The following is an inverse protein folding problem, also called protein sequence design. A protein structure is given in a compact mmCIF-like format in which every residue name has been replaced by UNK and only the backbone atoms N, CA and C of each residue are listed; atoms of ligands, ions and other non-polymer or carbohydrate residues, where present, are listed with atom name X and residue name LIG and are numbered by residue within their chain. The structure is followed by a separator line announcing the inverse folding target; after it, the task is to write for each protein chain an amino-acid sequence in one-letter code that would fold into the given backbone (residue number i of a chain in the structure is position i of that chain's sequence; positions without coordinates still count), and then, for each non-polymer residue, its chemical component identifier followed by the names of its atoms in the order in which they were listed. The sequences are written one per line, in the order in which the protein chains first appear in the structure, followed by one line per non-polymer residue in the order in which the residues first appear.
data_IF_519681570175
#
_entry.id   IF_519681570175
#
_cell.length_a   1.000
_cell.length_b   1.000
_cell.length_c   1.000
_cell.angle_alpha   90.00
_cell.angle_beta   90.00
_cell.angle_gamma   90.00
#
_symmetry.space_group_name_H-M   'P 1'
#
loop_
_entity.id
_entity.type
_entity.pdbx_description
1 polymer ?
#
# COMPACT_ATOMS: atom_id res chain seq x y z
N UNK A 1 -9.47 12.87 14.91
CA UNK A 1 -8.91 12.90 13.87
C UNK A 1 -9.91 11.58 13.56
N UNK A 2 -10.86 11.38 12.87
CA UNK A 2 -11.73 10.20 12.71
C UNK A 2 -11.14 9.45 11.53
N UNK A 3 -10.49 7.50 11.76
CA UNK A 3 -10.05 7.28 10.25
C UNK A 3 -11.01 6.71 9.40
N UNK A 4 -11.58 7.45 9.11
CA UNK A 4 -12.69 7.37 8.41
C UNK A 4 -12.31 7.33 6.76
N UNK A 5 -12.79 6.57 5.79
CA UNK A 5 -12.34 6.61 4.42
C UNK A 5 -10.75 6.25 4.23
N UNK A 6 -10.77 5.31 5.03
CA UNK A 6 -8.64 4.84 4.76
C UNK A 6 -9.14 3.37 4.50
N UNK A 7 -8.28 3.38 3.57
CA UNK A 7 -7.66 1.88 2.57
C UNK A 7 -7.01 1.60 3.40
N UNK A 8 -6.56 0.10 4.24
CA UNK A 8 -5.58 -0.23 4.89
C UNK A 8 -5.14 -1.28 3.74
N UNK A 9 -3.26 -1.57 4.12
CA UNK A 9 -2.62 -3.23 3.15
C UNK A 9 -2.00 -3.26 4.53
N UNK A 10 -1.85 -4.14 4.83
CA UNK A 10 -0.71 -4.58 5.78
C UNK A 10 -0.75 -6.59 5.63
N UNK A 11 0.36 -6.93 5.88
CA UNK A 11 1.22 -8.33 6.20
C UNK A 11 -0.42 -9.31 6.73
N UNK A 12 0.01 -10.35 6.41
CA UNK A 12 -0.88 -11.44 7.09
C UNK A 12 -0.27 -12.12 8.78
N UNK A 13 0.94 -11.10 9.12
CA UNK A 13 1.06 -11.61 10.70
C UNK A 13 0.06 -11.63 11.55
N UNK A 14 0.16 -12.48 12.75
CA UNK A 14 -0.70 -12.92 13.79
C UNK A 14 -1.44 -11.87 14.25
N UNK A 15 -0.54 -11.04 14.45
CA UNK A 15 -1.23 -9.52 15.11
C UNK A 15 -1.78 -8.69 14.96
N UNK A 16 -1.85 -8.77 13.48
CA UNK A 16 -2.80 -8.29 12.98
C UNK A 16 -3.74 -8.70 12.15
N UNK A 17 -3.85 -9.92 12.12
CA UNK A 17 -4.75 -11.16 12.25
C UNK A 17 -6.01 -11.37 13.71
N UNK A 18 -5.08 -10.30 14.70
CA UNK A 18 -5.88 -10.57 16.02
C UNK A 18 -7.38 -10.29 15.91
N UNK A 19 -7.85 -11.01 16.39
CA UNK A 19 -9.53 -10.15 16.72
C UNK A 19 -9.66 -9.20 17.64
N UNK A 20 -9.17 -8.42 18.56
CA UNK A 20 -9.16 -7.15 18.66
C UNK A 20 -9.01 -6.18 17.68
N UNK A 21 -7.90 -6.91 17.09
CA UNK A 21 -7.67 -5.47 15.72
C UNK A 21 -8.34 -5.44 14.48
N UNK A 22 -9.00 -6.59 14.62
CA UNK A 22 -9.80 -6.74 13.15
C UNK A 22 -11.22 -6.06 14.15
N UNK A 23 -11.67 -5.99 14.61
CA UNK A 23 -12.70 -5.43 15.57
C UNK A 23 -12.64 -3.78 15.62
N UNK A 24 -11.03 -3.78 15.90
CA UNK A 24 -11.14 -2.01 15.80
C UNK A 24 -11.36 -1.55 14.45
N UNK A 25 -10.28 -2.42 13.60
CA UNK A 25 -10.84 -1.55 11.67
C UNK A 25 -11.59 -1.51 11.52
N UNK A 26 -13.02 -2.92 11.99
CA UNK A 26 -13.88 -2.92 11.75
C UNK A 26 -14.90 -1.73 12.26
N UNK A 27 -14.51 -1.21 13.30
CA UNK A 27 -15.53 0.02 14.05
C UNK A 27 -14.60 1.09 13.52
N UNK A 28 -13.86 1.47 12.96
CA UNK A 28 -13.46 2.81 12.28
C UNK A 28 -13.91 2.71 11.04
N UNK A 29 -14.27 1.80 10.87
CA UNK A 29 -14.20 1.57 8.66
C UNK A 29 -13.44 2.05 7.82
N UNK A 30 -12.94 1.19 8.77
CA UNK A 30 -11.18 1.30 8.00
C UNK A 30 -11.54 -0.45 6.84
N UNK A 31 -11.30 0.23 5.32
CA UNK A 31 -11.17 -1.23 4.38
C UNK A 31 -10.00 -1.79 4.19
N UNK A 32 -10.07 -3.30 4.38
CA UNK A 32 -8.69 -4.00 4.45
C UNK A 32 -8.73 -4.33 2.44
N UNK A 33 -7.47 -3.96 2.19
CA UNK A 33 -6.88 -4.57 0.94
C UNK A 33 -6.65 -6.30 1.22
N UNK A 34 -6.78 -7.04 0.17
CA UNK A 34 -6.78 -8.21 -0.09
C UNK A 34 -4.92 -8.20 -0.17
N UNK A 35 -4.39 -9.35 0.69
CA UNK A 35 -3.07 -9.20 1.00
C UNK A 35 -2.95 -11.08 0.60
N UNK A 36 -1.88 -11.35 -0.21
CA UNK A 36 -1.32 -12.83 -0.70
C UNK A 36 -0.91 -13.38 0.61
N UNK A 37 -1.07 -14.87 0.61
CA UNK A 37 -0.32 -15.58 1.48
C UNK A 37 1.21 -15.13 2.38
N UNK A 38 1.40 -15.18 3.50
CA UNK A 38 3.03 -14.78 3.85
C UNK A 38 3.90 -15.66 3.35
N UNK A 39 4.63 -14.54 2.58
CA UNK A 39 6.05 -14.62 2.18
C UNK A 39 6.84 -14.04 3.20
N UNK A 40 7.68 -14.32 3.80
CA UNK A 40 9.03 -13.31 3.77
C UNK A 40 9.88 -14.52 4.44
N UNK A 41 11.14 -13.72 3.89
CA UNK A 41 12.74 -13.25 3.86
C UNK A 41 13.04 -12.22 3.66
N UNK A 42 12.97 -11.54 4.54
CA UNK A 42 13.26 -10.04 3.98
C UNK A 42 14.65 -10.24 5.25
N UNK A 43 16.29 -10.09 4.97
CA UNK A 43 17.01 -10.20 5.27
C UNK A 43 17.37 -8.35 6.32
N UNK A 44 18.40 -8.77 7.17
CA UNK A 44 18.30 -7.50 7.75
C UNK A 44 19.38 -6.05 6.72
N UNK A 45 19.37 -6.38 5.17
CA UNK A 45 20.01 -5.96 4.55
C UNK A 45 18.84 -5.12 3.88
N UNK A 46 17.46 -5.69 3.38
CA UNK A 46 16.39 -5.49 2.90
C UNK A 46 16.22 -4.23 4.08
N UNK A 47 16.14 -4.81 5.54
CA UNK A 47 15.13 -3.74 6.08
C UNK A 47 16.31 -2.28 6.75
N UNK A 48 17.42 -2.49 6.51
CA UNK A 48 17.85 -1.23 6.73
C UNK A 48 18.07 -0.55 5.70
N UNK A 49 17.62 -0.82 4.19
CA UNK A 49 17.70 -0.11 3.13
C UNK A 49 15.85 0.34 3.09
N UNK A 50 15.11 0.13 3.62
CA UNK A 50 13.55 0.36 3.87
C UNK A 50 13.92 1.81 4.67
N UNK A 51 14.48 1.30 5.67
CA UNK A 51 14.29 2.07 7.12
C UNK A 51 14.88 3.35 6.71
N UNK A 52 15.94 3.62 5.57
CA UNK A 52 16.96 4.53 5.26
C UNK A 52 15.85 5.49 4.13
N UNK A 53 14.72 5.18 3.47
CA UNK A 53 14.36 5.77 2.33
C UNK A 53 13.04 6.90 2.88
N UNK A 54 13.68 7.94 2.50
CA UNK A 54 12.81 9.31 2.92
C UNK A 54 11.75 9.21 2.71
N UNK A 55 10.18 9.96 3.86
CA UNK A 55 8.96 9.97 4.02
C UNK A 55 8.61 10.44 2.40
N UNK A 56 9.69 11.30 1.59
CA UNK A 56 8.86 11.74 0.56
C UNK A 56 9.09 11.00 -0.47
N UNK A 57 10.04 10.39 -0.75
CA UNK A 57 9.73 9.11 -2.05
C UNK A 57 8.87 8.03 -1.47
N UNK A 58 7.95 7.83 -0.36
CA UNK A 58 7.50 6.77 -0.55
C UNK A 58 6.17 7.66 -1.19
N UNK A 59 5.74 9.21 -0.81
CA UNK A 59 4.66 9.83 -1.19
C UNK A 59 4.61 9.95 -2.56
N UNK A 60 6.00 10.36 -2.84
CA UNK A 60 6.11 10.48 -4.44
C UNK A 60 5.68 9.12 -5.54
N UNK A 61 6.37 8.03 -4.94
CA UNK A 61 6.00 7.06 -5.71
C UNK A 61 4.56 6.31 -5.71
N UNK A 62 4.01 6.93 -4.37
CA UNK A 62 2.20 6.64 -4.78
C UNK A 62 1.95 7.94 -5.40
N UNK A 63 2.11 9.12 -5.16
CA UNK A 63 2.26 10.15 -6.62
C UNK A 63 1.94 9.53 -8.01
N UNK A 64 3.08 9.00 -8.11
CA UNK A 64 3.44 8.66 -9.49
C UNK A 64 2.37 7.30 -9.71
N UNK A 65 2.02 6.67 -8.94
CA UNK A 65 1.46 5.20 -9.05
C UNK A 65 -0.13 5.79 -9.51
N UNK A 66 -0.57 6.85 -8.80
CA UNK A 66 -1.74 7.07 -9.62
C UNK A 66 -2.12 7.83 -10.62
N UNK A 67 -0.85 8.81 -10.92
CA UNK A 67 -0.79 9.47 -11.95
C UNK A 67 -0.79 7.62 -13.25
N UNK A 68 -0.06 7.33 -13.29
CA UNK A 68 0.00 6.33 -13.74
C UNK A 68 -1.46 5.52 -14.01
N UNK A 69 -2.25 5.33 -13.62
CA UNK A 69 -3.41 4.88 -13.01
C UNK A 69 -4.14 5.81 -14.20
N UNK A 70 -4.23 7.08 -14.24
CA UNK A 70 -4.91 7.69 -14.81
C UNK A 70 -4.96 8.07 -16.33
N UNK A 71 -3.53 8.25 -16.69
CA UNK A 71 -2.73 7.53 -17.71
C UNK A 71 -3.24 6.50 -18.70
N UNK A 72 -3.36 5.42 -17.84
CA UNK A 72 -3.79 4.09 -18.13
C UNK A 72 -5.46 3.94 -18.78
N UNK A 73 -6.02 4.96 -17.82
CA UNK A 73 -7.18 5.27 -17.95
C UNK A 73 -7.60 6.49 -19.43
N UNK A 74 -6.94 6.83 -19.50
CA UNK A 74 -6.88 8.62 -20.64
C UNK A 74 -5.96 7.49 -22.31
N UNK A 75 -5.27 6.89 -21.95
CA UNK A 75 -4.63 5.89 -23.01
C UNK A 75 -5.65 4.47 -23.33
N UNK A 76 -6.73 4.71 -22.64
CA UNK A 76 -7.66 2.89 -23.04
C UNK A 76 -6.77 2.15 -22.68
N UNK A 77 -6.00 2.13 -21.84
CA UNK A 77 -5.27 0.65 -21.47
C UNK A 77 -4.04 0.26 -22.44
N UNK A 78 -3.36 1.59 -23.35
CA UNK A 78 -2.61 1.23 -24.07
C UNK A 78 -1.10 2.00 -23.49
N UNK A 79 -0.03 1.29 -23.83
CA UNK A 79 0.94 2.10 -22.90
C UNK A 79 1.56 3.58 -23.86
N UNK A 80 1.92 4.10 -22.49
CA UNK A 80 2.28 5.95 -22.95
C UNK A 80 3.44 5.96 -23.18
N UNK A 81 4.48 5.27 -22.94
CA UNK A 81 6.18 5.52 -22.77
C UNK A 81 6.06 5.89 -24.15
N UNK A 82 6.73 6.61 -24.29
CA UNK A 82 7.21 7.34 -25.52
C UNK A 82 6.60 8.62 -26.58
N UNK A 83 5.48 8.98 -25.79
CA UNK A 83 4.38 10.09 -26.43
C UNK A 83 5.42 11.18 -25.33
N UNK A 84 5.43 11.96 -26.02
CA UNK A 84 5.69 13.81 -25.70
C UNK A 84 5.01 14.35 -26.56
#
# INVERSE_FOLDING_TARGET
MTVRDVMLHHDNATAHKARIVMEYLRNEQVELLPHPPYNRKFGKAVQAVVEGIPKEDYENSFQSWQNRLECCIEFNGEYFEGTK
#
